data_IF_345864469558
#
_entry.id   IF_345864469558
#
_cell.length_a   1.000
_cell.length_b   1.000
_cell.length_c   1.000
_cell.angle_alpha   90.00
_cell.angle_beta   90.00
_cell.angle_gamma   90.00
#
_symmetry.space_group_name_H-M   'P 1'
#
loop_
_entity.id
_entity.type
_entity.pdbx_description
1 polymer ?
#
# COMPACT_ATOMS: atom_id res chain seq x y z
N UNK A 1 16.72 -7.08 10.50
CA UNK A 1 16.70 -7.26 8.70
C UNK A 1 16.31 -5.81 8.55
N UNK A 2 16.77 -5.08 7.03
CA UNK A 2 15.89 -3.32 6.97
C UNK A 2 15.31 -3.83 5.83
N UNK A 3 14.03 -4.41 6.18
CA UNK A 3 12.49 -5.02 5.56
C UNK A 3 11.63 -4.09 5.81
N UNK A 4 11.44 -3.58 5.44
CA UNK A 4 9.85 -2.45 5.34
C UNK A 4 8.51 -3.03 5.58
N UNK A 5 7.82 -2.90 7.06
CA UNK A 5 6.92 -3.64 7.40
C UNK A 5 5.52 -2.70 7.82
N UNK A 6 4.46 -2.78 7.16
CA UNK A 6 3.03 -1.72 8.08
C UNK A 6 2.64 -2.81 8.02
N UNK A 7 1.75 -2.60 9.22
CA UNK A 7 0.85 -3.21 10.68
C UNK A 7 -0.06 -2.97 11.59
N UNK A 8 -0.80 -3.25 11.64
CA UNK A 8 -2.05 -2.37 12.69
C UNK A 8 -1.15 -2.89 14.18
N UNK A 9 -0.45 -3.73 13.85
CA UNK A 9 0.10 -4.05 15.50
C UNK A 9 0.94 -5.26 15.26
N UNK A 10 1.74 -5.17 16.76
CA UNK A 10 2.91 -6.27 16.62
C UNK A 10 2.04 -7.17 17.79
N UNK A 11 2.47 -8.40 17.57
CA UNK A 11 2.38 -9.68 18.22
C UNK A 11 3.13 -11.09 18.53
N UNK A 12 3.28 -11.30 19.28
CA UNK A 12 4.46 -12.06 19.53
C UNK A 12 4.38 -13.40 19.56
N UNK A 13 2.79 -13.94 18.91
CA UNK A 13 2.26 -15.15 18.72
C UNK A 13 2.00 -15.59 17.65
N UNK A 14 2.19 -17.10 16.98
CA UNK A 14 2.11 -17.39 15.85
C UNK A 14 0.39 -17.84 15.29
N UNK A 15 0.92 -17.96 13.89
CA UNK A 15 -0.72 -17.68 13.48
C UNK A 15 -1.13 -19.31 12.90
N UNK A 16 -0.79 -20.50 13.58
CA UNK A 16 -0.35 -22.10 13.40
C UNK A 16 -2.28 -22.40 13.80
N UNK A 17 -3.29 -21.65 15.16
CA UNK A 17 -4.79 -21.63 15.64
C UNK A 17 -5.20 -20.52 15.13
N UNK A 18 -4.67 -19.45 14.54
CA UNK A 18 -5.34 -18.02 14.79
C UNK A 18 -5.99 -17.74 13.51
N UNK A 19 -4.92 -18.37 11.89
CA UNK A 19 -5.53 -18.02 10.64
C UNK A 19 -5.26 -18.92 10.47
N UNK A 20 -6.34 -18.74 9.22
CA UNK A 20 -6.25 -19.76 7.76
C UNK A 20 -5.74 -18.84 6.49
N UNK A 21 -5.35 -19.46 5.82
CA UNK A 21 -5.17 -18.84 4.57
C UNK A 21 -6.06 -19.32 3.35
N UNK A 22 -6.92 -18.63 3.15
CA UNK A 22 -8.11 -18.42 2.62
C UNK A 22 -8.25 -18.60 0.98
N UNK A 23 -7.07 -17.79 0.68
CA UNK A 23 -6.74 -16.90 -1.04
C UNK A 23 -5.50 -16.47 -1.12
N UNK A 24 -5.05 -16.31 -2.27
CA UNK A 24 -3.76 -15.33 -2.56
C UNK A 24 -3.95 -14.95 -4.17
N UNK A 25 -3.38 -13.70 -4.26
CA UNK A 25 -3.18 -12.88 -5.74
C UNK A 25 -4.82 -13.29 -5.98
N UNK A 26 -5.69 -12.96 -4.84
CA UNK A 26 -7.11 -12.61 -5.08
C UNK A 26 -7.67 -11.21 -4.27
N UNK A 27 -8.30 -10.85 -5.29
CA UNK A 27 -9.03 -8.93 -4.64
C UNK A 27 -9.33 -8.91 -2.98
N UNK A 28 -8.44 -8.27 -2.52
CA UNK A 28 -8.62 -8.64 -1.12
C UNK A 28 -9.52 -6.89 -0.25
N UNK A 29 -10.22 -6.66 0.53
CA UNK A 29 -10.29 -5.57 1.60
C UNK A 29 -9.44 -5.44 2.67
N UNK A 30 -8.61 -3.98 2.35
CA UNK A 30 -7.63 -3.82 3.57
C UNK A 30 -7.71 -2.40 3.86
N UNK A 31 -8.31 -2.31 5.27
CA UNK A 31 -8.62 -1.45 6.06
C UNK A 31 -9.60 -0.03 5.02
N UNK A 32 -10.46 -1.03 4.81
CA UNK A 32 -12.18 -0.55 4.14
C UNK A 32 -11.83 0.01 2.04
N UNK A 33 -10.61 -0.44 1.70
CA UNK A 33 -10.13 -0.25 0.37
C UNK A 33 -10.25 -1.82 -0.12
N UNK A 34 -10.54 -1.63 -1.05
CA UNK A 34 -10.45 -3.13 -2.36
C UNK A 34 -9.47 -2.78 -3.03
N UNK A 35 -8.07 -4.04 -2.70
CA UNK A 35 -7.10 -3.84 -3.50
C UNK A 35 -6.69 -5.11 -4.31
N UNK A 36 -7.00 -4.84 -5.78
CA UNK A 36 -6.97 -6.56 -6.61
C UNK A 36 -5.29 -6.38 -7.11
N UNK A 37 -4.76 -7.70 -7.63
CA UNK A 37 -3.86 -8.51 -7.86
C UNK A 37 -3.11 -6.86 -8.82
N UNK A 38 -1.89 -7.15 -9.35
CA UNK A 38 -1.17 -5.60 -9.54
C UNK A 38 -1.84 -4.70 -9.19
N UNK A 39 -2.19 -4.21 -8.27
CA UNK A 39 -2.24 -2.97 -8.19
C UNK A 39 -1.44 -2.68 -7.35
N UNK A 40 -0.47 -1.49 -7.30
CA UNK A 40 0.69 -0.78 -6.41
C UNK A 40 0.62 0.03 -5.12
N UNK A 41 1.12 -0.78 -4.67
CA UNK A 41 1.39 -0.13 -2.91
C UNK A 41 2.24 0.66 -2.84
N UNK A 42 1.93 1.90 -2.31
CA UNK A 42 3.04 2.57 -1.91
C UNK A 42 3.06 2.89 -0.82
N UNK A 43 4.27 3.01 0.41
CA UNK A 43 3.86 3.25 1.62
C UNK A 43 5.21 4.14 2.62
N UNK A 44 4.80 4.79 3.14
CA UNK A 44 5.98 5.72 4.00
C UNK A 44 5.89 5.63 5.45
N UNK A 45 5.98 7.13 6.13
CA UNK A 45 5.92 7.24 7.76
C UNK A 45 4.51 7.39 7.99
N UNK A 46 3.78 8.10 6.98
CA UNK A 46 2.39 8.61 7.28
C UNK A 46 1.51 7.32 6.82
N UNK A 47 1.71 6.21 6.16
CA UNK A 47 0.90 5.37 6.21
C UNK A 47 1.11 4.15 4.73
N UNK A 48 -0.40 4.23 3.82
CA UNK A 48 -0.07 2.90 2.72
C UNK A 48 -0.88 3.57 2.17
N UNK A 49 -1.04 3.50 0.73
CA UNK A 49 -1.97 3.84 -0.08
C UNK A 49 -1.89 2.70 -1.37
N UNK A 50 -2.88 1.99 -1.37
CA UNK A 50 -3.31 1.58 -3.07
C UNK A 50 -3.39 2.39 -4.34
N UNK A 51 -2.47 1.91 -5.35
CA UNK A 51 -2.88 2.56 -6.73
C UNK A 51 -3.56 1.85 -7.81
N UNK A 52 -4.93 1.71 -8.08
CA UNK A 52 -5.16 0.62 -8.88
C UNK A 52 -4.78 0.65 -10.11
N UNK A 53 -3.90 -0.74 -11.02
CA UNK A 53 -3.38 -0.56 -12.03
C UNK A 53 -3.47 0.20 -13.23
N UNK A 54 -4.71 0.67 -13.71
CA UNK A 54 -5.15 1.54 -14.50
C UNK A 54 -5.02 2.74 -14.33
N UNK A 55 -4.76 3.43 -13.10
CA UNK A 55 -4.55 4.53 -12.68
C UNK A 55 -2.80 5.11 -12.58
N UNK A 56 -2.38 4.15 -12.47
CA UNK A 56 -0.71 3.91 -12.46
C UNK A 56 0.35 5.11 -12.97
N UNK A 57 -0.31 5.35 -14.28
CA UNK A 57 0.65 6.24 -15.16
C UNK A 57 -0.25 7.85 -15.12
N UNK A 58 -1.32 8.00 -14.58
CA UNK A 58 -1.74 8.82 -13.72
C UNK A 58 -1.91 9.27 -12.94
N UNK A 59 -1.20 8.57 -11.80
CA UNK A 59 -1.07 9.06 -10.81
C UNK A 59 0.45 9.51 -10.60
N UNK A 60 1.37 8.75 -11.23
CA UNK A 60 2.79 8.82 -10.76
C UNK A 60 2.95 10.50 -11.56
N UNK A 61 2.52 10.88 -12.60
CA UNK A 61 2.70 11.92 -13.41
C UNK A 61 2.06 13.32 -12.78
N UNK A 62 1.00 12.81 -11.95
CA UNK A 62 0.39 14.21 -11.40
C UNK A 62 1.42 14.20 -9.69
N UNK A 63 1.57 13.17 -9.18
CA UNK A 63 2.32 13.13 -7.57
C UNK A 63 3.90 13.68 -8.09
N UNK A 64 4.27 13.50 -9.16
CA UNK A 64 5.98 14.05 -9.34
C UNK A 64 5.45 15.78 -10.07
N UNK A 65 4.42 15.98 -10.84
CA UNK A 65 4.10 17.20 -11.20
C UNK A 65 3.85 18.45 -9.96
N UNK A 66 3.16 17.69 -9.00
CA UNK A 66 2.67 18.32 -7.51
C UNK A 66 4.02 19.02 -6.87
N UNK A 67 4.68 17.31 -6.51
CA UNK A 67 5.93 17.75 -6.07
C UNK A 67 6.79 18.55 -6.52
N UNK A 68 7.07 18.84 -7.39
CA UNK A 68 7.98 19.30 -8.21
C UNK A 68 7.37 20.61 -8.15
N UNK A 69 6.08 21.34 -8.36
CA UNK A 69 5.31 22.30 -7.93
C UNK A 69 5.33 23.47 -6.44
N UNK A 70 5.46 22.13 -5.56
CA UNK A 70 6.22 22.65 -4.32
C UNK A 70 7.41 22.65 -3.56
N UNK A 71 8.10 22.62 -4.57
CA UNK A 71 9.37 22.95 -4.73
C UNK A 71 9.99 24.12 -5.01
N UNK A 72 8.90 24.58 -5.89
CA UNK A 72 9.20 26.06 -6.83
C UNK A 72 8.71 26.90 -6.01
N UNK A 73 8.73 26.95 -4.57
CA UNK A 73 8.09 28.23 -3.76
C UNK A 73 8.95 29.22 -4.03
N UNK A 74 8.84 30.67 -4.56
CA UNK A 74 9.74 31.92 -3.86
C UNK A 74 9.43 31.91 -2.80
#
# INVERSE_FOLDING_TARGET
MQFPVISIDMHPVDSAVRGLVIDYNWPLNSGGVIVHPADIIFGDEDGVIGIPARAVRYVIIHAVEKAAGENETN
#
